data_IF_103077745138
#
_entry.id   IF_103077745138
#
_cell.length_a   1.000
_cell.length_b   1.000
_cell.length_c   1.000
_cell.angle_alpha   90.00
_cell.angle_beta   90.00
_cell.angle_gamma   90.00
#
_symmetry.space_group_name_H-M   'P 1'
#
loop_
_entity.id
_entity.type
_entity.pdbx_description
1 polymer ?
#
# COMPACT_ATOMS: atom_id res chain seq x y z
N UNK A 1 13.84 -29.51 -32.72
CA UNK A 1 13.46 -27.96 -32.24
C UNK A 1 15.48 -27.59 -32.23
N UNK A 2 15.72 -26.35 -31.91
CA UNK A 2 17.27 -26.47 -32.11
C UNK A 2 17.46 -25.83 -30.83
N UNK A 3 18.63 -26.83 -30.17
CA UNK A 3 18.75 -26.96 -29.23
C UNK A 3 19.46 -25.78 -28.46
N UNK A 4 19.19 -25.11 -27.16
CA UNK A 4 19.18 -24.01 -26.47
C UNK A 4 20.94 -24.21 -25.66
N UNK A 5 21.59 -23.57 -26.80
CA UNK A 5 22.86 -23.40 -26.57
C UNK A 5 23.14 -22.44 -25.84
N UNK A 6 23.52 -22.80 -24.22
CA UNK A 6 24.10 -22.25 -23.45
C UNK A 6 25.46 -21.65 -23.79
N UNK A 7 25.45 -20.17 -23.86
CA UNK A 7 27.06 -19.72 -23.80
C UNK A 7 27.60 -19.62 -22.79
N UNK A 8 29.05 -19.87 -22.37
CA UNK A 8 29.83 -19.56 -21.58
C UNK A 8 30.12 -18.15 -20.95
N UNK A 9 28.98 -17.12 -21.69
CA UNK A 9 29.31 -15.73 -21.47
C UNK A 9 27.64 -15.72 -20.35
N UNK A 10 26.73 -16.33 -21.14
CA UNK A 10 25.56 -16.72 -20.08
C UNK A 10 25.89 -17.12 -18.91
N UNK A 11 26.41 -17.98 -18.48
CA UNK A 11 26.93 -18.99 -17.39
C UNK A 11 27.91 -17.53 -16.73
N UNK A 12 28.62 -16.86 -17.06
CA UNK A 12 29.41 -15.88 -16.45
C UNK A 12 28.48 -15.16 -15.83
N UNK A 13 27.79 -14.37 -16.87
CA UNK A 13 26.98 -13.33 -16.35
C UNK A 13 25.62 -13.86 -15.34
N UNK A 14 25.24 -14.65 -15.19
CA UNK A 14 24.47 -15.67 -14.23
C UNK A 14 25.22 -15.73 -12.51
N UNK A 15 26.27 -16.11 -13.24
CA UNK A 15 27.47 -16.29 -11.68
C UNK A 15 27.38 -15.19 -11.06
N UNK A 16 28.10 -13.60 -11.88
CA UNK A 16 28.44 -12.39 -11.16
C UNK A 16 26.74 -12.00 -10.28
N UNK A 17 25.94 -12.19 -11.62
CA UNK A 17 24.46 -12.09 -10.56
C UNK A 17 24.32 -12.70 -9.25
N UNK A 18 24.23 -13.56 -9.47
CA UNK A 18 24.18 -14.36 -7.65
C UNK A 18 25.62 -13.79 -7.02
N UNK A 19 26.42 -13.81 -7.32
CA UNK A 19 27.29 -13.41 -6.21
C UNK A 19 27.18 -11.98 -5.82
N UNK A 20 26.40 -10.89 -6.58
CA UNK A 20 26.13 -9.58 -6.22
C UNK A 20 24.83 -9.29 -5.46
N UNK A 21 23.70 -10.50 -5.76
CA UNK A 21 23.00 -11.02 -4.78
C UNK A 21 23.36 -11.44 -3.49
N UNK A 22 24.31 -12.07 -3.21
CA UNK A 22 24.86 -12.78 -2.35
C UNK A 22 25.35 -11.52 -1.26
N UNK A 23 26.07 -10.45 -1.93
CA UNK A 23 26.98 -9.73 -1.56
C UNK A 23 26.18 -8.38 -1.02
N UNK A 24 25.29 -8.18 -1.94
CA UNK A 24 23.93 -7.25 -1.17
C UNK A 24 23.73 -7.82 -0.34
N UNK A 25 23.23 -8.78 0.17
CA UNK A 25 22.38 -9.64 0.87
C UNK A 25 23.59 -9.95 2.43
N UNK A 26 24.69 -10.14 2.01
CA UNK A 26 25.30 -9.69 3.21
C UNK A 26 25.67 -8.49 3.99
N UNK A 27 25.85 -7.28 2.57
CA UNK A 27 26.13 -6.39 3.02
C UNK A 27 24.85 -5.58 4.35
N UNK A 28 23.79 -6.17 3.85
CA UNK A 28 22.60 -5.28 4.20
C UNK A 28 22.22 -6.21 5.71
N UNK A 29 22.70 -7.41 6.01
CA UNK A 29 22.66 -7.98 7.31
C UNK A 29 23.69 -7.43 8.61
N UNK A 30 25.17 -6.97 7.73
CA UNK A 30 25.98 -6.31 8.47
C UNK A 30 25.35 -5.05 8.73
N UNK A 31 25.44 -4.17 7.84
CA UNK A 31 24.21 -2.79 7.67
C UNK A 31 23.27 -2.77 8.89
N UNK A 32 22.06 -3.68 8.72
CA UNK A 32 20.99 -3.42 9.02
C UNK A 32 20.40 -4.84 10.14
N UNK A 33 21.17 -5.21 10.78
CA UNK A 33 20.92 -6.49 11.33
C UNK A 33 19.84 -6.19 12.92
N UNK A 34 19.11 -5.13 12.86
CA UNK A 34 18.17 -4.81 14.00
C UNK A 34 16.56 -4.69 12.85
N UNK A 35 16.84 -4.86 11.81
CA UNK A 35 15.63 -4.80 10.38
C UNK A 35 14.73 -5.77 10.98
N UNK A 36 15.30 -7.10 10.28
CA UNK A 36 14.26 -8.03 10.07
C UNK A 36 13.47 -8.20 11.75
N UNK A 37 14.14 -7.82 13.11
CA UNK A 37 13.60 -8.06 14.23
C UNK A 37 12.34 -6.95 14.47
N UNK A 38 13.28 -5.90 14.16
CA UNK A 38 11.66 -4.80 14.24
C UNK A 38 10.93 -4.81 13.30
N UNK A 39 10.97 -5.38 12.23
CA UNK A 39 10.01 -5.62 10.87
C UNK A 39 9.29 -6.87 11.66
N UNK A 40 9.29 -7.54 12.27
CA UNK A 40 8.96 -8.80 12.93
C UNK A 40 7.67 -7.75 13.92
N UNK A 41 8.82 -7.33 14.84
CA UNK A 41 8.02 -6.51 16.37
C UNK A 41 6.78 -5.73 15.45
N UNK A 42 7.00 -4.84 14.31
CA UNK A 42 5.82 -3.88 13.58
C UNK A 42 4.75 -5.05 13.45
N UNK A 43 5.16 -6.17 12.34
CA UNK A 43 4.51 -7.12 11.71
C UNK A 43 3.34 -7.89 13.06
N UNK A 44 3.98 -8.30 14.20
CA UNK A 44 3.19 -8.32 14.97
C UNK A 44 2.17 -7.14 16.01
N UNK A 45 2.48 -6.28 15.18
CA UNK A 45 1.56 -4.95 15.96
C UNK A 45 0.22 -4.79 15.79
N UNK A 46 0.53 -5.11 13.91
CA UNK A 46 -0.93 -4.81 12.81
C UNK A 46 -1.87 -5.38 13.53
N UNK A 47 -2.09 -6.56 14.57
CA UNK A 47 -3.29 -7.27 14.77
C UNK A 47 -3.93 -6.71 16.04
N UNK A 48 -2.76 -5.99 16.64
CA UNK A 48 -3.31 -5.03 17.64
C UNK A 48 -3.67 -3.58 16.92
N UNK A 49 -3.20 -2.96 16.09
CA UNK A 49 -3.64 -1.78 15.20
C UNK A 49 -5.34 -1.97 14.66
N UNK A 50 -5.45 -3.08 14.18
CA UNK A 50 -6.55 -3.36 13.44
C UNK A 50 -8.06 -3.51 14.85
N UNK A 51 -7.30 -4.11 15.94
CA UNK A 51 -8.50 -4.35 17.05
C UNK A 51 -8.35 -2.94 17.91
N UNK A 52 -7.58 -1.72 17.55
CA UNK A 52 -7.68 -0.34 18.55
C UNK A 52 -8.56 0.17 17.57
N UNK A 53 -8.23 0.35 15.80
CA UNK A 53 -8.39 1.38 15.22
C UNK A 53 -10.54 0.68 15.06
N UNK A 54 -10.50 -0.28 14.83
CA UNK A 54 -11.82 -0.81 15.03
C UNK A 54 -12.84 -0.59 16.14
N UNK A 55 -12.24 -0.56 17.57
CA UNK A 55 -12.83 0.02 18.75
C UNK A 55 -12.94 1.81 18.59
N UNK A 56 -11.76 2.28 18.22
CA UNK A 56 -12.18 3.96 18.15
C UNK A 56 -12.79 4.36 17.31
N UNK A 57 -12.54 3.68 16.38
CA UNK A 57 -13.98 4.57 14.97
C UNK A 57 -15.48 3.27 14.43
N UNK A 58 -15.02 2.16 15.30
CA UNK A 58 -16.17 1.84 14.80
C UNK A 58 -16.02 0.76 13.05
N UNK A 59 -16.57 -0.35 13.22
CA UNK A 59 -16.62 -1.62 12.16
C UNK A 59 -16.65 -0.73 11.12
N UNK A 60 -17.45 0.27 10.31
CA UNK A 60 -17.79 0.97 9.12
C UNK A 60 -16.62 1.51 8.63
N UNK A 61 -16.01 2.22 9.69
CA UNK A 61 -14.81 3.01 9.03
C UNK A 61 -13.53 2.17 8.61
N UNK A 62 -13.57 1.14 9.62
CA UNK A 62 -12.47 -0.01 9.50
C UNK A 62 -12.48 -0.46 8.16
N UNK A 63 -13.65 -1.19 8.33
CA UNK A 63 -14.15 -1.85 6.39
C UNK A 63 -13.94 -0.84 5.18
N UNK A 64 -14.52 0.39 5.96
CA UNK A 64 -14.15 1.28 4.51
C UNK A 64 -12.29 1.74 4.44
N UNK A 65 -11.78 1.56 5.40
CA UNK A 65 -10.19 1.69 5.39
C UNK A 65 -9.54 0.76 4.58
N UNK A 66 -9.72 -0.54 5.18
CA UNK A 66 -9.21 -1.54 4.97
C UNK A 66 -9.81 -2.13 3.54
N UNK A 67 -10.82 -1.93 3.06
CA UNK A 67 -11.41 -2.05 1.47
C UNK A 67 -10.48 -0.92 0.23
N UNK A 68 -10.31 0.45 1.28
CA UNK A 68 -9.40 1.23 0.46
C UNK A 68 -7.80 0.69 0.25
N UNK A 69 -7.26 -0.05 0.99
CA UNK A 69 -5.52 -0.37 0.99
C UNK A 69 -5.22 -1.60 0.69
N UNK A 70 -6.49 -2.37 1.22
CA UNK A 70 -5.72 -3.86 0.75
C UNK A 70 -6.20 -4.48 -0.74
N UNK A 71 -6.99 -4.02 -1.16
CA UNK A 71 -7.41 -4.15 -2.29
C UNK A 71 -7.03 -3.03 -3.46
N UNK A 72 -6.02 -3.03 -4.16
CA UNK A 72 -5.94 -2.45 -5.75
C UNK A 72 -7.64 -2.34 -6.22
N UNK A 73 -8.52 -1.77 -6.18
CA UNK A 73 -9.67 -1.49 -6.41
C UNK A 73 -10.31 -2.32 -7.59
N UNK A 74 -9.61 -3.29 -8.66
CA UNK A 74 -9.73 -4.14 -9.44
C UNK A 74 -10.48 -5.28 -9.72
N UNK A 75 -10.61 -5.63 -8.00
CA UNK A 75 -10.93 -7.12 -7.80
C UNK A 75 -12.57 -7.27 -6.72
N UNK A 76 -13.24 -6.27 -6.53
CA UNK A 76 -14.46 -6.29 -5.84
C UNK A 76 -15.39 -4.98 -5.25
N UNK A 77 -15.74 -4.32 -7.04
CA UNK A 77 -16.65 -3.05 -6.49
C UNK A 77 -17.89 -3.82 -6.73
N UNK A 78 -18.95 -3.56 -5.90
CA UNK A 78 -20.39 -4.22 -6.89
C UNK A 78 -20.99 -2.45 -6.53
N UNK A 79 -22.22 -2.87 -7.90
CA UNK A 79 -22.96 -1.64 -8.36
C UNK A 79 -23.29 -0.58 -7.08
N UNK A 80 -23.64 -0.94 -5.85
CA UNK A 80 -24.27 -0.31 -5.01
C UNK A 80 -22.86 0.66 -4.30
N UNK A 81 -21.89 -0.28 -4.11
CA UNK A 81 -21.11 0.08 -3.94
C UNK A 81 -20.43 1.94 -4.38
N UNK A 82 -20.56 1.66 -5.94
CA UNK A 82 -20.04 2.62 -6.80
C UNK A 82 -21.03 3.71 -6.34
N UNK A 83 -22.44 3.79 -6.23
CA UNK A 83 -23.30 4.61 -5.90
C UNK A 83 -23.62 5.81 -4.73
N UNK A 84 -22.55 4.64 -3.70
CA UNK A 84 -22.51 5.53 -2.35
C UNK A 84 -21.05 6.21 -2.85
N UNK A 85 -20.06 5.71 -2.95
CA UNK A 85 -18.93 6.38 -3.95
C UNK A 85 -18.90 7.46 -4.66
N UNK A 86 -20.22 7.89 -5.52
CA UNK A 86 -20.43 8.99 -6.40
C UNK A 86 -21.25 9.61 -5.32
N UNK A 87 -21.83 9.46 -4.70
CA UNK A 87 -23.24 10.31 -3.52
C UNK A 87 -22.04 10.66 -3.00
N UNK A 88 -20.95 10.21 -2.30
CA UNK A 88 -19.75 10.77 -1.66
C UNK A 88 -18.72 11.98 -2.15
N UNK A 89 -18.67 11.47 -3.30
CA UNK A 89 -18.34 12.74 -4.18
C UNK A 89 -18.37 13.75 -4.46
N UNK A 90 -20.03 13.53 -4.72
CA UNK A 90 -21.15 14.73 -5.08
C UNK A 90 -21.20 15.69 -3.75
N UNK A 91 -21.01 14.34 -2.73
CA UNK A 91 -21.45 16.00 -0.98
C UNK A 91 -19.84 16.62 -1.09
N UNK A 92 -18.83 15.74 -1.51
CA UNK A 92 -17.48 16.78 -1.73
C UNK A 92 -16.98 17.94 -2.54
N UNK A 93 -17.75 17.82 -3.54
CA UNK A 93 -17.62 18.44 -4.62
C UNK A 93 -18.46 20.03 -4.53
N UNK A 94 -19.34 19.85 -4.04
CA UNK A 94 -20.73 20.43 -3.30
C UNK A 94 -20.22 21.20 -2.30
N UNK A 95 -19.17 20.73 -1.62
CA UNK A 95 -18.30 21.32 0.24
C UNK A 95 -17.14 22.38 -0.94
N UNK A 96 -17.00 22.32 -2.42
CA UNK A 96 -16.15 23.13 -2.55
C UNK A 96 -15.07 22.16 -2.80
N UNK A 97 -14.50 21.06 -2.83
CA UNK A 97 -13.47 20.62 -2.67
C UNK A 97 -13.04 19.83 -4.22
N UNK A 98 -13.33 21.20 -5.03
CA UNK A 98 -13.10 20.94 -6.49
C UNK A 98 -11.30 20.86 -6.69
N UNK A 99 -10.92 19.74 -7.73
CA UNK A 99 -9.66 19.48 -7.99
C UNK A 99 -8.78 18.96 -7.41
N UNK A 100 -8.79 17.95 -6.22
CA UNK A 100 -7.65 17.57 -5.35
C UNK A 100 -6.59 16.80 -6.36
N UNK A 101 -5.29 17.52 -7.17
CA UNK A 101 -4.45 16.72 -7.52
C UNK A 101 -3.77 16.07 -6.49
N UNK A 102 -3.52 14.47 -6.24
CA UNK A 102 -2.50 14.18 -5.22
C UNK A 102 -1.58 13.25 -6.15
N UNK A 103 -0.24 13.31 -5.70
CA UNK A 103 0.57 12.68 -6.18
C UNK A 103 0.21 11.17 -6.52
N UNK A 104 0.87 10.35 -7.54
CA UNK A 104 0.32 8.88 -7.70
C UNK A 104 1.14 8.23 -6.72
N UNK A 105 1.79 8.38 -6.09
CA UNK A 105 2.45 7.50 -5.07
C UNK A 105 1.89 7.25 -3.76
N UNK A 106 0.93 8.44 -2.95
CA UNK A 106 0.24 8.95 -2.34
C UNK A 106 -1.60 7.95 -2.89
N UNK A 107 -2.03 7.61 -1.42
CA UNK A 107 -3.59 6.92 -1.48
C UNK A 107 -4.37 8.31 -1.85
N UNK A 108 -4.46 9.28 -2.63
CA UNK A 108 -5.06 10.11 -2.55
C UNK A 108 -5.57 11.10 -1.43
N UNK A 109 -5.18 10.30 0.07
CA UNK A 109 -6.03 11.15 1.10
C UNK A 109 -5.45 11.78 2.08
N UNK A 110 -3.79 12.23 1.76
CA UNK A 110 -3.17 13.31 2.58
C UNK A 110 -2.32 13.68 1.98
N UNK A 111 -3.07 15.08 2.02
CA UNK A 111 -2.05 15.97 1.46
C UNK A 111 -3.20 17.24 0.90
N UNK A 112 -3.27 18.25 2.09
CA UNK A 112 -4.29 19.66 1.64
C UNK A 112 -5.78 19.63 1.65
N UNK A 113 -6.90 18.96 1.96
CA UNK A 113 -7.65 19.15 2.23
C UNK A 113 -7.92 20.03 3.05
N UNK A 114 -8.70 21.27 2.88
CA UNK A 114 -9.62 22.05 4.43
C UNK A 114 -10.55 21.30 4.90
N UNK A 115 -10.65 21.27 6.35
CA UNK A 115 -11.80 20.73 7.30
C UNK A 115 -12.99 20.68 5.96
N UNK A 116 -13.82 20.07 5.70
CA UNK A 116 -15.46 20.12 5.46
C UNK A 116 -16.49 20.41 6.52
N UNK A 117 -17.62 20.83 6.19
CA UNK A 117 -18.66 20.80 6.89
C UNK A 117 -18.81 19.53 7.76
N UNK A 118 -18.40 18.18 7.28
CA UNK A 118 -18.52 16.71 7.96
C UNK A 118 -16.84 16.78 9.46
N UNK A 119 -16.67 17.85 9.85
CA UNK A 119 -15.63 18.18 10.79
C UNK A 119 -15.83 18.75 11.77
N UNK A 120 -16.71 19.70 11.16
CA UNK A 120 -17.34 20.78 12.54
C UNK A 120 -18.92 19.86 12.51
N UNK A 121 -18.92 19.68 14.32
CA UNK A 121 -20.04 19.15 14.49
C UNK A 121 -20.39 19.88 15.25
#
# INVERSE_FOLDING_TARGET
MPADIVTTQQVADQRAFIDNINNLALSWWKRLPWYPRMQECLYRRIDQIYLESRQMYGDEHFLRYATRQRLAKKHRLTAADVEKELETRRTLESDGCLNLAVPKTTNGEYGRLKPTSLHWC
#
